data_IF_788809815761
#
_entry.id   IF_788809815761
#
_cell.length_a   1.000
_cell.length_b   1.000
_cell.length_c   1.000
_cell.angle_alpha   90.00
_cell.angle_beta   90.00
_cell.angle_gamma   90.00
#
_symmetry.space_group_name_H-M   'P 1'
#
loop_
_entity.id
_entity.type
_entity.pdbx_description
1 polymer ?
#
# COMPACT_ATOMS: atom_id res chain seq x y z
N UNK A 1 23.64 -18.64 36.18
CA UNK A 1 24.36 -18.32 34.95
C UNK A 1 23.55 -18.67 33.79
N UNK A 2 22.14 -19.64 33.70
CA UNK A 2 22.33 -20.21 32.72
C UNK A 2 20.22 -20.11 32.22
N UNK A 3 19.53 -19.52 32.84
CA UNK A 3 18.13 -19.33 33.06
C UNK A 3 18.26 -17.80 31.79
N UNK A 4 18.87 -17.00 32.37
CA UNK A 4 19.20 -15.33 31.13
C UNK A 4 19.21 -16.17 29.93
N UNK A 5 20.39 -16.84 30.06
CA UNK A 5 21.07 -17.54 28.28
C UNK A 5 20.27 -18.01 28.21
N UNK A 6 19.51 -18.89 29.10
CA UNK A 6 17.67 -20.13 28.14
C UNK A 6 17.14 -19.22 27.38
N UNK A 7 16.18 -18.04 28.23
CA UNK A 7 15.24 -17.41 27.37
C UNK A 7 15.80 -16.30 26.32
N UNK A 8 17.08 -15.84 26.18
CA UNK A 8 17.50 -14.79 25.12
C UNK A 8 18.04 -16.18 24.09
N UNK A 9 18.63 -17.21 24.14
CA UNK A 9 18.39 -18.60 22.95
C UNK A 9 17.25 -19.03 22.79
N UNK A 10 16.06 -19.39 23.24
CA UNK A 10 14.95 -19.91 22.79
C UNK A 10 14.09 -18.61 22.29
N UNK A 11 14.85 -17.35 22.23
CA UNK A 11 14.37 -16.34 21.68
C UNK A 11 14.75 -16.03 20.20
N UNK A 12 15.75 -16.67 20.64
CA UNK A 12 17.56 -16.22 19.60
C UNK A 12 16.97 -17.28 18.61
N UNK A 13 15.99 -18.45 18.79
CA UNK A 13 15.88 -19.89 17.56
C UNK A 13 14.62 -19.76 16.81
N UNK A 14 13.78 -19.14 17.74
CA UNK A 14 12.53 -18.81 17.53
C UNK A 14 12.40 -17.56 16.73
N UNK A 15 13.02 -16.74 16.78
CA UNK A 15 12.58 -15.62 16.62
C UNK A 15 13.74 -15.14 16.65
N UNK A 16 14.28 -14.52 15.24
CA UNK A 16 15.57 -14.10 14.68
C UNK A 16 15.81 -12.23 15.44
N UNK A 17 14.57 -12.24 16.33
CA UNK A 17 14.72 -10.40 16.81
C UNK A 17 14.18 -10.22 18.14
N UNK A 18 14.95 -10.05 18.91
CA UNK A 18 14.91 -9.09 20.43
C UNK A 18 15.77 -8.22 20.50
N UNK A 19 15.38 -7.29 20.27
CA UNK A 19 15.90 -5.90 20.24
C UNK A 19 16.06 -5.71 22.06
N UNK A 20 17.14 -5.11 22.38
CA UNK A 20 17.91 -4.35 23.55
C UNK A 20 17.88 -3.31 22.98
N UNK A 21 17.36 -2.17 24.12
CA UNK A 21 17.44 -0.44 24.21
C UNK A 21 17.78 0.03 25.25
N UNK A 22 18.71 0.23 25.24
CA UNK A 22 19.06 1.09 26.43
C UNK A 22 18.46 2.41 27.18
N UNK A 23 17.31 3.37 26.48
CA UNK A 23 16.57 3.90 26.37
C UNK A 23 15.13 4.23 25.85
N UNK A 24 13.88 4.16 26.15
CA UNK A 24 13.09 3.98 25.68
C UNK A 24 12.41 5.20 24.85
N UNK A 25 13.05 6.01 24.81
CA UNK A 25 12.58 7.52 24.15
C UNK A 25 13.58 7.41 22.57
N UNK A 26 14.34 6.44 22.23
CA UNK A 26 14.93 6.20 21.35
C UNK A 26 15.01 5.10 20.54
N UNK A 27 13.41 3.91 20.86
CA UNK A 27 13.35 2.97 19.96
C UNK A 27 13.27 3.16 18.25
N UNK A 28 14.63 2.97 17.82
CA UNK A 28 14.74 3.02 16.58
C UNK A 28 14.98 1.35 16.41
N UNK A 29 14.35 0.59 15.92
CA UNK A 29 14.77 -0.69 15.83
C UNK A 29 15.01 -1.00 14.38
N UNK A 30 16.66 -1.34 14.65
CA UNK A 30 17.29 -2.02 13.14
C UNK A 30 17.21 -3.56 13.47
N UNK A 31 16.31 -4.37 12.48
CA UNK A 31 16.03 -5.48 12.15
C UNK A 31 14.61 -6.29 12.19
N UNK A 32 14.87 -7.15 11.54
CA UNK A 32 13.28 -7.75 11.43
C UNK A 32 12.08 -9.02 12.51
N UNK A 33 11.43 -8.72 12.51
CA UNK A 33 10.59 -8.68 13.39
C UNK A 33 9.44 -10.68 13.00
N UNK A 34 9.66 -11.02 14.44
CA UNK A 34 9.15 -12.21 14.66
C UNK A 34 7.64 -11.78 15.67
N UNK A 35 6.81 -12.28 15.05
CA UNK A 35 5.47 -11.44 16.10
C UNK A 35 5.43 -12.81 16.79
N UNK A 36 5.64 -13.16 17.67
CA UNK A 36 5.23 -13.65 18.86
C UNK A 36 3.59 -14.31 19.21
N UNK A 37 3.49 -15.40 19.10
CA UNK A 37 1.81 -15.78 19.65
C UNK A 37 1.45 -15.04 21.38
N UNK A 38 0.44 -14.52 21.35
CA UNK A 38 -0.16 -13.49 22.82
C UNK A 38 -0.04 -14.71 23.43
N UNK A 39 0.51 -15.69 23.44
CA UNK A 39 0.49 -16.79 24.48
C UNK A 39 1.39 -16.28 25.43
N UNK A 40 2.90 -16.02 24.81
CA UNK A 40 4.18 -15.77 25.50
C UNK A 40 4.30 -14.49 26.65
N UNK A 41 3.27 -14.05 25.94
CA UNK A 41 2.85 -12.09 26.91
C UNK A 41 2.20 -12.29 27.74
N UNK A 42 1.27 -13.56 28.15
CA UNK A 42 0.94 -13.98 29.51
C UNK A 42 1.66 -14.60 30.53
N UNK A 43 3.19 -15.27 30.03
CA UNK A 43 4.01 -15.84 30.57
C UNK A 43 5.20 -14.58 31.32
N UNK A 44 5.48 -13.46 30.62
CA UNK A 44 6.04 -12.41 30.69
C UNK A 44 6.09 -11.68 31.90
N UNK A 45 7.05 -11.52 33.14
CA UNK A 45 6.57 -10.23 33.78
C UNK A 45 6.91 -8.93 33.26
N UNK A 46 5.61 -8.44 33.27
CA UNK A 46 5.97 -6.70 32.55
C UNK A 46 5.80 -6.37 33.62
N UNK A 47 6.64 -5.39 33.72
CA UNK A 47 6.47 -4.10 34.85
C UNK A 47 6.39 -2.93 34.24
N UNK A 48 5.98 -2.43 33.33
CA UNK A 48 5.22 -1.52 32.74
C UNK A 48 5.13 -1.70 31.03
N UNK A 49 3.66 -0.57 30.77
CA UNK A 49 3.22 -1.29 28.81
C UNK A 49 2.49 0.52 28.54
N UNK A 50 3.10 0.81 27.98
CA UNK A 50 2.28 1.94 27.02
C UNK A 50 2.47 2.09 25.11
N UNK A 51 1.72 2.63 24.62
CA UNK A 51 1.66 2.64 23.25
C UNK A 51 2.56 3.32 22.59
N UNK A 52 2.98 3.62 21.58
CA UNK A 52 3.81 3.94 20.46
C UNK A 52 3.76 3.87 19.02
N UNK A 53 3.91 4.61 18.14
CA UNK A 53 4.56 4.14 17.10
C UNK A 53 5.81 3.69 17.43
N UNK A 54 6.17 2.99 16.63
CA UNK A 54 7.64 2.00 16.67
C UNK A 54 8.18 2.31 15.50
N UNK A 55 9.08 3.21 14.96
CA UNK A 55 9.94 2.78 13.47
C UNK A 55 10.39 1.99 13.47
N UNK A 56 10.28 1.28 12.29
CA UNK A 56 10.92 -0.25 11.86
C UNK A 56 11.40 0.22 11.00
N UNK A 57 12.90 -0.60 10.56
CA UNK A 57 13.42 -0.15 9.20
C UNK A 57 13.64 -2.15 8.65
N UNK A 58 13.14 -2.12 7.17
CA UNK A 58 12.79 -3.21 6.73
C UNK A 58 13.58 -3.10 5.57
N UNK A 59 14.92 -3.55 5.22
CA UNK A 59 15.78 -3.55 4.17
C UNK A 59 15.60 -2.11 4.38
N UNK A 60 15.56 -1.20 2.77
CA UNK A 60 15.70 0.51 2.80
C UNK A 60 14.49 0.43 3.19
N UNK A 61 13.50 0.60 3.95
CA UNK A 61 12.34 0.87 3.95
C UNK A 61 12.23 1.17 5.51
N UNK A 62 11.80 2.35 5.69
CA UNK A 62 11.73 2.49 7.29
C UNK A 62 9.97 3.12 7.38
N UNK A 63 9.27 2.44 8.49
CA UNK A 63 7.72 2.75 8.41
C UNK A 63 7.80 2.62 10.04
N UNK A 64 6.26 2.42 10.24
CA UNK A 64 5.60 2.91 11.53
C UNK A 64 4.70 1.73 12.10
N UNK A 65 5.05 0.85 13.23
CA UNK A 65 3.80 0.16 13.41
C UNK A 65 3.04 0.62 14.61
N UNK A 66 1.92 1.10 14.70
CA UNK A 66 1.28 1.17 16.02
C UNK A 66 1.20 0.25 16.90
N UNK A 67 2.15 -0.13 18.07
CA UNK A 67 2.69 -0.88 19.00
C UNK A 67 1.97 -1.17 20.27
N UNK A 68 1.74 -1.88 21.01
CA UNK A 68 2.28 -1.20 22.60
C UNK A 68 2.94 -2.24 23.42
N UNK A 69 4.15 -1.14 23.73
CA UNK A 69 5.45 -1.61 24.08
C UNK A 69 5.46 -1.87 25.37
N UNK A 70 6.09 -3.06 26.16
CA UNK A 70 6.21 -4.20 27.39
C UNK A 70 7.51 -4.27 27.61
N UNK A 71 7.85 -3.79 29.08
CA UNK A 71 8.97 -3.32 29.53
C UNK A 71 8.81 -4.78 30.09
N UNK A 72 10.22 -5.70 30.20
CA UNK A 72 10.30 -6.71 30.61
C UNK A 72 11.75 -6.65 31.35
N UNK A 73 11.86 -6.78 33.17
CA UNK A 73 13.09 -6.38 33.69
C UNK A 73 13.87 -7.57 33.56
N UNK A 74 14.97 -7.95 33.46
CA UNK A 74 15.89 -9.02 33.47
C UNK A 74 16.60 -8.94 34.90
N UNK A 75 16.90 -10.27 35.81
CA UNK A 75 17.74 -10.68 36.95
C UNK A 75 19.18 -9.06 36.76
N UNK A 76 19.60 -8.97 35.92
CA UNK A 76 21.17 -8.12 35.47
C UNK A 76 20.59 -6.54 35.78
N UNK A 77 19.87 -6.29 36.04
CA UNK A 77 18.92 -4.95 36.01
C UNK A 77 19.04 -4.14 34.43
N UNK A 78 18.64 -4.82 33.92
CA UNK A 78 18.16 -4.52 32.42
C UNK A 78 17.06 -4.63 32.00
N UNK A 79 16.61 -4.69 31.08
CA UNK A 79 15.22 -4.46 30.43
C UNK A 79 15.29 -5.11 29.10
N UNK A 80 14.28 -5.82 28.59
CA UNK A 80 14.37 -6.06 27.15
C UNK A 80 12.51 -5.55 26.75
N UNK A 81 12.28 -5.24 26.11
CA UNK A 81 10.96 -4.44 25.33
C UNK A 81 10.27 -5.56 24.22
N UNK A 82 9.35 -6.42 24.86
CA UNK A 82 7.99 -6.91 24.04
C UNK A 82 7.17 -6.09 23.38
N UNK A 83 6.84 -5.85 22.16
CA UNK A 83 6.36 -5.16 20.79
C UNK A 83 5.18 -6.04 20.83
N UNK A 84 3.63 -5.85 20.84
CA UNK A 84 2.56 -6.19 20.43
C UNK A 84 1.89 -5.14 19.40
N UNK A 85 1.62 -5.61 18.50
CA UNK A 85 1.23 -4.94 17.46
C UNK A 85 -0.21 -4.95 17.67
N UNK A 86 -0.43 -3.66 17.29
CA UNK A 86 -2.19 -3.16 17.26
C UNK A 86 -2.80 -3.07 16.46
N UNK A 87 -3.62 -4.17 16.32
CA UNK A 87 -4.33 -4.44 14.97
C UNK A 87 -5.85 -4.47 15.40
N UNK A 88 -7.18 -4.28 14.35
CA UNK A 88 -8.54 -4.48 14.43
C UNK A 88 -8.72 -5.46 14.92
N UNK A 89 -8.04 -6.75 14.29
CA UNK A 89 -8.52 -8.00 14.57
C UNK A 89 -7.26 -9.47 14.10
N UNK A 90 -7.71 -10.75 14.26
CA UNK A 90 -6.52 -11.61 14.20
C UNK A 90 -5.99 -11.75 12.71
N UNK A 91 -7.49 -11.78 11.93
CA UNK A 91 -7.18 -11.80 10.31
C UNK A 91 -6.24 -10.70 9.61
N UNK A 92 -6.25 -9.49 10.09
CA UNK A 92 -5.08 -8.34 9.84
C UNK A 92 -4.09 -8.73 10.20
N UNK A 93 -3.78 -9.26 11.81
CA UNK A 93 -2.54 -9.65 12.72
C UNK A 93 -1.79 -10.55 11.21
N UNK A 94 -2.50 -12.19 11.40
CA UNK A 94 -2.12 -12.75 10.11
C UNK A 94 -1.59 -12.09 8.69
N UNK A 95 -2.54 -11.34 8.12
CA UNK A 95 -2.11 -10.54 6.93
C UNK A 95 -0.88 -9.68 7.19
N UNK A 96 -0.86 -9.24 7.75
CA UNK A 96 0.33 -7.86 8.25
C UNK A 96 1.44 -8.81 8.19
N UNK A 97 1.26 -10.00 8.78
CA UNK A 97 2.82 -11.29 9.01
C UNK A 97 3.03 -11.57 8.05
N UNK A 98 1.93 -12.19 6.72
CA UNK A 98 2.10 -12.96 5.76
C UNK A 98 2.69 -11.27 4.87
N UNK A 99 2.11 -10.53 4.74
CA UNK A 99 2.87 -9.11 3.82
C UNK A 99 4.38 -9.02 4.10
N UNK A 100 4.58 -8.53 5.64
CA UNK A 100 6.25 -8.51 5.91
C UNK A 100 7.06 -9.32 5.71
N UNK A 101 6.57 -10.63 5.71
CA UNK A 101 7.56 -11.82 5.53
C UNK A 101 7.44 -12.07 3.74
N UNK A 102 6.79 -11.74 2.83
CA UNK A 102 6.94 -11.26 1.65
C UNK A 102 7.80 -10.16 1.03
N UNK A 103 7.54 -9.56 1.38
CA UNK A 103 8.65 -8.04 1.84
C UNK A 103 10.35 -8.65 1.91
N UNK A 104 10.01 -9.47 3.10
CA UNK A 104 11.93 -9.73 3.87
C UNK A 104 12.35 -10.42 2.54
N UNK A 105 11.84 -11.87 2.19
CA UNK A 105 12.20 -12.36 1.07
C UNK A 105 11.81 -12.32 -0.21
N UNK A 106 11.54 -11.18 -0.16
CA UNK A 106 11.42 -10.31 -1.76
C UNK A 106 9.99 -11.07 -2.39
N UNK A 107 9.48 -11.57 -2.20
CA UNK A 107 8.24 -12.51 -2.83
C UNK A 107 6.95 -11.34 -3.06
N UNK A 108 7.44 -9.62 -3.37
CA UNK A 108 6.51 -9.24 -3.87
C UNK A 108 6.88 -9.13 -5.42
N UNK A 109 6.14 -8.86 -6.17
CA UNK A 109 5.89 -9.25 -7.83
C UNK A 109 4.69 -8.36 -8.43
N UNK A 110 5.15 -7.77 -9.40
CA UNK A 110 3.81 -6.77 -10.58
C UNK A 110 3.50 -7.50 -11.22
N UNK A 111 2.76 -7.72 -11.87
CA UNK A 111 1.95 -8.11 -13.23
C UNK A 111 1.24 -6.68 -13.81
N UNK A 112 1.64 -6.82 -15.18
CA UNK A 112 0.92 -5.58 -15.95
C UNK A 112 -0.38 -5.50 -16.98
N UNK A 113 -1.21 -4.86 -16.83
CA UNK A 113 -2.50 -4.94 -17.44
C UNK A 113 -2.48 -3.73 -18.47
N UNK A 114 -2.70 -4.09 -19.46
CA UNK A 114 -2.85 -3.37 -20.54
C UNK A 114 -3.98 -2.51 -20.80
N UNK A 115 -3.81 -1.02 -20.66
CA UNK A 115 -4.92 -0.39 -21.06
C UNK A 115 -4.81 0.62 -22.13
N UNK A 116 -6.01 -0.33 -23.54
CA UNK A 116 -5.83 0.17 -24.90
C UNK A 116 -6.63 1.68 -25.08
N UNK A 117 -6.91 2.16 -25.76
CA UNK A 117 -7.60 3.53 -26.71
C UNK A 117 -8.26 2.65 -27.34
N UNK A 118 -9.36 2.96 -27.19
CA UNK A 118 -10.62 2.10 -28.31
C UNK A 118 -10.44 2.55 -29.83
N UNK A 119 -10.49 3.82 -29.84
CA UNK A 119 -10.39 4.63 -30.85
C UNK A 119 -9.18 4.25 -31.46
N UNK A 120 -7.79 4.52 -31.89
CA UNK A 120 -6.62 4.32 -31.62
C UNK A 120 -6.35 3.05 -32.21
N UNK A 121 -6.73 1.52 -31.10
CA UNK A 121 -6.01 0.82 -30.65
C UNK A 121 -4.50 0.92 -30.17
N UNK A 122 -4.25 1.81 -30.19
CA UNK A 122 -2.97 2.12 -29.33
C UNK A 122 -2.58 1.41 -27.34
N UNK A 123 -2.09 1.25 -26.83
CA UNK A 123 -1.47 0.82 -25.70
C UNK A 123 -0.98 2.40 -24.93
N UNK A 124 -2.00 2.97 -24.31
CA UNK A 124 -1.55 3.82 -23.61
C UNK A 124 -1.23 4.11 -22.20
N UNK A 125 -1.72 2.74 -21.45
CA UNK A 125 -1.40 2.63 -20.20
C UNK A 125 -0.98 1.17 -19.75
N UNK A 126 -0.50 1.02 -18.75
CA UNK A 126 -0.20 -0.68 -17.77
C UNK A 126 -0.66 -0.29 -16.42
N UNK A 127 -1.30 -1.38 -16.05
CA UNK A 127 -1.73 -1.06 -14.52
C UNK A 127 -0.70 -2.27 -13.63
N UNK A 128 -0.11 -1.69 -12.71
CA UNK A 128 0.29 -2.22 -12.25
C UNK A 128 0.05 -3.06 -10.94
N UNK A 129 -0.24 -4.27 -10.99
CA UNK A 129 -1.09 -5.32 -10.17
C UNK A 129 -0.34 -5.62 -9.22
N UNK A 130 -0.48 -5.45 -8.06
CA UNK A 130 0.22 -6.06 -6.90
C UNK A 130 -0.10 -8.23 -6.57
N UNK A 131 1.18 -8.86 -6.77
CA UNK A 131 1.23 -10.13 -6.84
C UNK A 131 2.46 -10.29 -5.25
N UNK A 132 1.51 -10.84 -4.35
CA UNK A 132 2.59 -11.53 -3.42
C UNK A 132 2.31 -13.06 -3.47
N UNK A 133 3.48 -13.96 -3.27
CA UNK A 133 3.27 -15.38 -3.17
C UNK A 133 3.80 -15.47 -1.69
N UNK A 134 3.14 -16.70 -1.47
CA UNK A 134 3.50 -17.60 -0.53
C UNK A 134 4.76 -18.51 -0.35
N UNK A 135 5.12 -19.30 0.67
CA UNK A 135 6.63 -19.83 0.97
C UNK A 135 6.67 -20.57 -0.44
N UNK A 136 5.41 -21.48 -1.15
CA UNK A 136 5.40 -22.28 -2.13
C UNK A 136 5.33 -21.97 -3.36
N UNK A 137 5.97 -20.38 -3.29
CA UNK A 137 5.75 -19.99 -4.51
C UNK A 137 3.98 -19.32 -5.45
N UNK A 138 2.93 -19.85 -4.37
CA UNK A 138 1.74 -19.16 -5.51
C UNK A 138 1.26 -17.96 -5.06
N UNK A 139 0.61 -17.08 -5.97
CA UNK A 139 -0.02 -16.48 -5.66
C UNK A 139 -0.82 -16.12 -4.38
N UNK A 140 -0.74 -15.03 -3.90
CA UNK A 140 -2.28 -14.70 -2.19
C UNK A 140 -2.94 -14.00 -3.12
N UNK A 141 -4.33 -14.53 -3.42
CA UNK A 141 -5.26 -13.08 -3.92
C UNK A 141 -5.31 -11.86 -3.07
N UNK A 142 -5.49 -10.98 -3.45
CA UNK A 142 -5.49 -9.36 -3.57
C UNK A 142 -6.53 -9.07 -2.44
N UNK A 143 -7.78 -9.81 -2.64
CA UNK A 143 -9.10 -9.55 -1.96
C UNK A 143 -8.68 -10.13 -0.71
N UNK A 144 -7.70 -10.88 -0.63
CA UNK A 144 -8.25 -11.74 0.74
C UNK A 144 -7.14 -11.29 1.77
N UNK A 145 -6.19 -10.24 1.29
CA UNK A 145 -5.27 -9.37 2.10
C UNK A 145 -5.40 -7.87 2.30
N UNK A 146 -5.48 -7.36 0.78
CA UNK A 146 -5.38 -5.58 0.91
C UNK A 146 -6.49 -5.28 1.60
N UNK A 147 -7.46 -5.68 1.81
CA UNK A 147 -8.65 -5.13 2.82
C UNK A 147 -8.41 -5.15 4.39
N UNK A 148 -7.59 -5.91 4.41
CA UNK A 148 -6.76 -6.22 6.44
C UNK A 148 -5.54 -5.68 6.20
N UNK A 149 -5.04 -5.27 5.58
CA UNK A 149 -3.99 -4.32 5.69
C UNK A 149 -4.09 -2.62 4.65
N UNK A 150 -4.85 -2.48 4.61
CA UNK A 150 -5.32 -0.77 3.74
C UNK A 150 -5.36 0.46 4.52
N UNK A 151 -5.99 0.07 5.43
CA UNK A 151 -6.15 1.30 7.04
C UNK A 151 -4.61 1.18 7.56
N UNK A 152 -3.75 0.35 7.27
CA UNK A 152 -2.34 0.37 8.25
C UNK A 152 -1.43 0.72 8.05
N UNK A 153 -0.37 1.49 8.87
CA UNK A 153 0.90 1.69 7.97
C UNK A 153 1.63 0.70 6.82
N UNK A 154 1.47 -0.55 7.07
CA UNK A 154 1.88 -1.58 6.34
C UNK A 154 1.81 -1.50 4.93
N UNK A 155 0.35 -0.74 4.82
CA UNK A 155 0.54 -0.56 3.25
C UNK A 155 0.90 0.11 2.23
N UNK A 156 1.50 1.03 3.01
CA UNK A 156 2.42 2.17 2.55
C UNK A 156 4.10 1.40 2.31
N UNK A 157 4.27 0.00 3.39
CA UNK A 157 5.26 -0.73 2.55
C UNK A 157 5.00 -1.35 1.50
N UNK A 158 4.11 -2.27 1.18
CA UNK A 158 3.36 -2.30 0.21
C UNK A 158 3.76 -1.91 -0.81
N UNK A 159 3.48 -0.21 -1.10
CA UNK A 159 3.67 0.41 -2.30
C UNK A 159 4.77 1.08 -2.00
N UNK A 160 5.93 0.97 -1.15
CA UNK A 160 7.27 1.43 -1.74
C UNK A 160 7.72 -0.05 -1.95
N UNK A 161 7.34 -1.13 -1.82
CA UNK A 161 8.09 -1.90 -2.13
C UNK A 161 7.61 -2.71 -3.82
N UNK A 162 6.79 -2.23 -3.94
CA UNK A 162 6.20 -2.00 -5.37
C UNK A 162 6.33 -1.16 -6.68
N UNK A 163 7.27 0.47 -5.77
CA UNK A 163 7.93 1.22 -6.61
C UNK A 163 9.22 0.92 -7.02
N UNK A 164 10.14 -0.37 -6.06
CA UNK A 164 11.32 -0.54 -6.01
C UNK A 164 11.19 -1.84 -7.41
N UNK A 165 9.83 -2.16 -7.61
CA UNK A 165 9.62 -3.06 -8.55
C UNK A 165 9.51 -2.28 -9.66
N UNK A 166 9.01 -1.50 -10.05
CA UNK A 166 8.72 -0.60 -11.13
C UNK A 166 9.77 0.02 -11.50
N UNK A 167 10.91 0.36 -10.98
CA UNK A 167 12.60 0.54 -11.54
C UNK A 167 12.74 -0.17 -12.62
N UNK A 168 12.60 -1.32 -12.46
CA UNK A 168 12.66 -2.34 -14.13
C UNK A 168 11.93 -2.31 -15.22
N UNK A 169 10.60 -2.18 -14.72
CA UNK A 169 9.60 -1.87 -15.69
C UNK A 169 9.79 -0.43 -16.31
N UNK A 170 10.26 0.62 -15.81
CA UNK A 170 10.93 2.11 -16.03
C UNK A 170 11.94 1.70 -17.25
N UNK A 171 12.91 0.74 -16.88
CA UNK A 171 14.36 0.72 -17.54
C UNK A 171 13.60 -0.33 -18.87
N UNK A 172 12.80 -1.33 -18.58
CA UNK A 172 12.10 -2.08 -20.00
C UNK A 172 11.21 -1.27 -20.79
N UNK A 173 10.23 -0.09 -20.60
CA UNK A 173 9.73 0.70 -20.65
C UNK A 173 10.34 1.69 -21.91
N UNK A 174 11.74 2.25 -21.30
CA UNK A 174 12.71 2.95 -22.02
C UNK A 174 13.22 1.91 -23.51
N UNK A 175 13.53 0.85 -23.08
CA UNK A 175 14.14 -0.40 -24.11
C UNK A 175 13.46 -0.80 -25.03
N UNK A 176 12.13 -0.64 -24.80
CA UNK A 176 11.44 -1.43 -25.66
C UNK A 176 10.29 -0.03 -26.47
N UNK A 177 11.24 1.69 -26.18
CA UNK A 177 10.81 2.81 -26.92
C UNK A 177 8.81 2.74 -26.70
N UNK A 178 8.84 2.32 -25.42
CA UNK A 178 7.37 2.63 -25.19
C UNK A 178 7.26 4.19 -24.39
N UNK A 179 7.05 4.99 -25.11
CA UNK A 179 7.30 6.45 -25.38
C UNK A 179 5.55 6.81 -25.31
N UNK A 180 5.07 7.69 -24.29
CA UNK A 180 3.50 7.87 -24.32
C UNK A 180 2.76 6.75 -22.92
N UNK A 181 3.22 5.74 -22.83
CA UNK A 181 2.75 4.76 -21.78
C UNK A 181 2.58 4.82 -20.37
N UNK A 182 1.48 5.49 -19.68
CA UNK A 182 1.85 5.44 -18.64
C UNK A 182 1.59 4.53 -17.68
N UNK A 183 3.09 4.35 -16.60
CA UNK A 183 2.45 3.19 -15.57
C UNK A 183 1.76 3.35 -14.34
N UNK A 184 0.87 2.91 -14.31
CA UNK A 184 -0.23 3.16 -13.06
C UNK A 184 0.04 1.76 -11.80
N UNK A 185 -0.17 2.83 -10.83
CA UNK A 185 0.62 2.19 -9.29
C UNK A 185 -1.34 1.99 -8.60
N UNK A 186 -1.65 0.53 -7.94
CA UNK A 186 -2.98 1.10 -6.79
C UNK A 186 -2.41 1.70 -5.79
N UNK A 187 -3.08 2.71 -5.51
CA UNK A 187 -2.77 3.46 -4.18
C UNK A 187 -4.21 3.55 -3.17
N UNK A 188 -4.21 3.67 -2.15
CA UNK A 188 -5.07 3.43 -0.89
C UNK A 188 -5.42 5.46 -1.04
N UNK A 189 -6.89 6.18 -0.67
CA UNK A 189 -6.49 7.52 -0.85
C UNK A 189 -6.17 8.10 0.50
N UNK A 190 -5.99 7.36 1.45
CA UNK A 190 -5.62 6.88 2.99
C UNK A 190 -4.26 7.27 2.60
N UNK A 191 -3.76 6.29 2.07
CA UNK A 191 -1.91 6.38 2.13
C UNK A 191 -1.73 7.51 1.54
N UNK A 192 -2.25 7.89 -0.14
CA UNK A 192 -2.09 9.21 -0.50
C UNK A 192 -2.37 10.60 -0.26
N UNK A 193 -3.07 10.46 1.09
CA UNK A 193 -3.04 11.92 1.91
C UNK A 193 -2.04 11.64 2.96
N UNK A 194 -1.29 10.94 3.13
CA UNK A 194 0.08 10.77 4.25
C UNK A 194 1.00 12.05 3.70
N UNK A 195 1.75 12.42 4.92
CA UNK A 195 2.48 13.80 4.36
C UNK A 195 4.01 13.50 4.11
N UNK A 196 3.97 12.36 3.91
CA UNK A 196 5.63 11.73 3.59
C UNK A 196 5.43 11.14 1.85
N UNK A 197 4.22 11.02 1.59
CA UNK A 197 3.89 10.45 0.41
C UNK A 197 4.31 10.79 -0.53
N UNK A 198 3.76 11.94 -0.96
CA UNK A 198 4.46 13.14 -2.28
C UNK A 198 5.36 13.16 -2.19
N UNK A 199 6.61 13.16 -1.11
CA UNK A 199 7.87 13.41 -1.12
C UNK A 199 8.75 12.15 -1.64
N UNK A 200 7.82 10.83 -1.13
CA UNK A 200 8.63 10.12 -1.83
C UNK A 200 8.16 9.34 -3.16
N UNK A 201 7.21 9.47 -3.20
CA UNK A 201 6.64 9.90 -5.12
C UNK A 201 7.37 10.90 -5.88
N UNK A 202 7.56 11.75 -5.46
CA UNK A 202 8.21 13.21 -6.14
C UNK A 202 10.04 12.30 -5.89
N UNK A 203 10.35 12.06 -5.03
CA UNK A 203 11.72 11.51 -5.12
C UNK A 203 11.99 10.15 -6.19
N UNK A 204 11.12 9.65 -5.94
CA UNK A 204 11.08 8.73 -7.01
C UNK A 204 10.67 9.05 -8.63
N UNK A 205 10.17 9.91 -8.80
CA UNK A 205 10.40 10.17 -10.26
C UNK A 205 11.40 10.99 -10.28
N UNK A 206 11.91 11.64 -9.87
CA UNK A 206 13.16 12.30 -9.63
C UNK A 206 14.24 11.64 -10.09
N UNK A 207 14.28 10.77 -9.15
CA UNK A 207 15.65 9.51 -8.79
C UNK A 207 16.07 8.54 -10.54
N UNK A 208 14.84 8.42 -10.34
CA UNK A 208 14.60 7.43 -12.11
C UNK A 208 14.41 9.01 -13.73
N UNK A 209 14.66 10.13 -13.70
CA UNK A 209 14.47 10.85 -14.78
C UNK A 209 13.25 11.30 -15.03
N UNK A 210 12.08 10.55 -14.55
CA UNK A 210 10.35 10.35 -15.56
C UNK A 210 9.98 11.82 -15.98
N UNK A 211 9.57 11.70 -16.93
CA UNK A 211 8.54 12.54 -17.27
C UNK A 211 7.30 12.62 -16.92
N UNK A 212 6.94 13.77 -16.86
CA UNK A 212 5.53 13.75 -16.62
C UNK A 212 4.44 12.88 -17.34
N UNK A 213 3.32 12.26 -16.18
CA UNK A 213 2.75 11.02 -17.05
C UNK A 213 3.26 9.69 -17.29
N UNK A 214 4.71 9.62 -17.05
CA UNK A 214 4.80 8.58 -17.10
C UNK A 214 4.69 7.60 -15.90
N UNK A 215 4.15 8.15 -14.60
CA UNK A 215 3.99 7.52 -13.94
C UNK A 215 2.60 7.91 -13.27
N UNK A 216 1.91 7.09 -13.09
CA UNK A 216 0.32 7.29 -12.48
C UNK A 216 -0.14 6.71 -11.19
N UNK A 217 -1.15 7.22 -10.96
CA UNK A 217 -1.86 6.76 -9.25
C UNK A 217 -3.03 6.61 -9.71
N UNK A 218 -4.03 4.97 -9.50
CA UNK A 218 -4.71 4.74 -9.37
C UNK A 218 -5.28 4.71 -7.92
N UNK A 219 -6.51 5.74 -7.84
CA UNK A 219 -7.26 5.76 -6.07
C UNK A 219 -7.86 4.94 -6.06
N UNK A 220 -8.20 4.26 -5.05
CA UNK A 220 -9.06 3.02 -4.97
C UNK A 220 -10.38 4.22 -4.36
N UNK A 221 -11.57 3.99 -4.58
CA UNK A 221 -12.76 4.42 -3.72
C UNK A 221 -13.15 4.10 -3.06
N UNK A 222 -12.01 3.74 -1.37
CA UNK A 222 -12.14 3.66 -0.31
C UNK A 222 -13.44 4.35 0.96
N UNK A 223 -14.13 3.95 1.12
CA UNK A 223 -15.44 4.47 1.85
C UNK A 223 -14.84 5.50 2.73
N UNK A 224 -15.58 6.94 1.66
CA UNK A 224 -15.93 8.09 2.79
C UNK A 224 -14.24 8.75 2.97
N UNK A 225 -14.13 9.51 2.03
CA UNK A 225 -13.24 10.48 2.28
C UNK A 225 -13.57 11.46 3.24
N UNK A 226 -13.29 11.08 4.23
CA UNK A 226 -13.44 12.17 5.59
C UNK A 226 -13.46 13.17 5.55
N UNK A 227 -11.92 14.02 4.39
CA UNK A 227 -11.98 15.24 4.27
C UNK A 227 -11.35 15.34 2.93
N UNK A 228 -12.54 15.74 2.28
CA UNK A 228 -12.26 15.66 0.49
C UNK A 228 -11.29 17.07 0.37
N UNK A 229 -11.41 17.92 1.34
CA UNK A 229 -10.46 19.03 1.23
C UNK A 229 -8.92 18.77 1.34
N UNK A 230 -8.75 18.24 2.33
CA UNK A 230 -7.43 17.64 2.08
C UNK A 230 -6.57 16.39 1.82
N UNK A 231 -7.86 15.71 1.04
CA UNK A 231 -7.48 15.19 -0.28
C UNK A 231 -7.32 15.35 -1.62
N UNK A 232 -7.94 16.60 -1.69
CA UNK A 232 -7.48 17.50 -2.82
C UNK A 232 -6.30 18.37 -2.68
N UNK A 233 -5.88 18.69 -1.47
CA UNK A 233 -4.48 19.84 -1.31
C UNK A 233 -3.31 18.66 -1.47
N UNK A 234 -3.36 17.18 -1.12
CA UNK A 234 -2.65 16.60 -1.33
C UNK A 234 -2.50 15.22 -2.60
N UNK A 235 -3.71 15.17 -3.29
CA UNK A 235 -3.57 15.19 -4.61
C UNK A 235 -2.87 16.19 -5.59
N UNK A 236 -3.26 17.19 -5.25
CA UNK A 236 -2.32 18.44 -6.09
C UNK A 236 -1.21 18.30 -5.94
N UNK A 237 -0.69 18.41 -4.96
CA UNK A 237 0.75 18.12 -4.97
C UNK A 237 0.99 17.01 -5.77
N UNK A 238 0.79 15.79 -6.23
CA UNK A 238 0.93 14.87 -6.59
C UNK A 238 1.25 15.17 -7.98
N UNK A 239 -0.08 15.81 -8.77
CA UNK A 239 -0.24 16.16 -9.63
C UNK A 239 0.89 17.48 -9.94
N UNK A 240 1.37 18.19 -9.42
CA UNK A 240 2.60 19.33 -9.63
C UNK A 240 4.20 18.60 -9.76
N UNK A 241 4.26 17.54 -9.19
CA UNK A 241 5.46 16.72 -9.42
C UNK A 241 4.87 15.73 -10.81
N UNK A 242 3.82 16.26 -11.58
CA UNK A 242 3.60 15.48 -12.72
C UNK A 242 3.22 14.28 -12.67
N UNK A 243 2.25 13.75 -11.81
CA UNK A 243 1.89 12.50 -11.48
C UNK A 243 0.38 12.37 -11.82
N UNK A 244 -0.14 11.80 -12.95
CA UNK A 244 -1.61 11.40 -12.96
C UNK A 244 -2.43 10.86 -12.60
N UNK A 245 -3.84 11.22 -11.97
CA UNK A 245 -4.65 10.43 -10.46
C UNK A 245 -5.67 10.03 -11.59
N UNK A 246 -5.99 8.59 -11.26
CA UNK A 246 -7.59 8.05 -11.62
C UNK A 246 -8.29 7.51 -10.49
N UNK A 247 -9.57 7.86 -10.21
CA UNK A 247 -10.18 7.25 -9.34
C UNK A 247 -10.41 5.79 -10.13
N UNK A 248 -10.38 4.93 -9.28
CA UNK A 248 -10.41 3.39 -9.48
C UNK A 248 -12.10 2.88 -9.09
N UNK A 249 -12.36 2.02 -9.48
CA UNK A 249 -13.68 0.93 -9.49
C UNK A 249 -15.21 2.06 -9.02
N UNK A 250 -14.90 3.04 -10.36
CA UNK A 250 -16.23 4.44 -9.98
C UNK A 250 -17.41 3.40 -10.19
N UNK A 251 -18.68 3.78 -9.44
CA UNK A 251 -19.83 2.89 -9.40
C UNK A 251 -19.91 1.56 -8.95
N UNK A 252 -18.69 0.74 -7.93
CA UNK A 252 -19.04 -0.08 -7.71
C UNK A 252 -19.95 -0.09 -6.40
N UNK A 253 -20.00 1.07 -5.95
CA UNK A 253 -20.56 1.63 -3.84
C UNK A 253 -21.01 3.04 -4.12
N UNK A 254 -20.17 3.66 -2.93
CA UNK A 254 -20.73 4.87 -2.88
C UNK A 254 -20.32 5.88 -3.75
N UNK A 255 -19.89 5.74 -4.39
CA UNK A 255 -19.24 7.00 -5.57
C UNK A 255 -19.97 7.75 -5.69
N UNK A 256 -19.46 9.16 -5.12
CA UNK A 256 -19.97 9.98 -5.35
C UNK A 256 -19.72 11.14 -6.69
N UNK A 257 -20.43 11.73 -7.26
CA UNK A 257 -20.01 12.61 -8.41
C UNK A 257 -19.19 13.38 -8.06
N UNK A 258 -19.83 14.24 -6.53
CA UNK A 258 -19.13 15.46 -5.75
C UNK A 258 -17.60 15.40 -5.90
N UNK A 259 -16.81 13.87 -5.71
CA UNK A 259 -15.39 13.76 -5.88
C UNK A 259 -14.78 13.94 -7.08
N UNK A 260 -15.63 13.62 -8.15
CA UNK A 260 -15.07 14.18 -9.38
C UNK A 260 -15.20 15.54 -9.92
N UNK A 261 -15.95 16.07 -9.49
CA UNK A 261 -16.04 17.54 -9.26
C UNK A 261 -15.03 18.24 -8.25
N UNK A 262 -14.48 17.65 -7.38
CA UNK A 262 -13.69 18.45 -6.26
C UNK A 262 -12.70 18.09 -6.23
N UNK A 263 -12.33 17.25 -6.71
CA UNK A 263 -10.87 16.33 -6.55
C UNK A 263 -10.16 16.51 -7.59
N UNK A 264 -8.81 17.02 -8.16
CA UNK A 264 -8.26 16.91 -8.58
C UNK A 264 -7.31 15.70 -9.89
N UNK A 265 -8.42 14.84 -10.36
CA UNK A 265 -8.05 13.80 -10.83
C UNK A 265 -8.27 13.97 -12.58
N UNK A 266 -7.36 13.03 -13.11
CA UNK A 266 -7.36 13.43 -14.63
C UNK A 266 -8.57 12.02 -15.40
N UNK A 267 -8.84 11.44 -14.64
CA UNK A 267 -9.40 9.70 -15.57
C UNK A 267 -10.16 9.30 -14.03
N UNK A 268 -11.16 8.45 -14.62
CA UNK A 268 -11.89 7.69 -14.20
C UNK A 268 -12.02 6.41 -14.69
N UNK A 269 -11.90 5.43 -13.75
CA UNK A 269 -12.28 3.85 -14.21
C UNK A 269 -13.51 3.28 -13.73
N UNK A 270 -13.85 3.03 -14.57
CA UNK A 270 -15.41 2.56 -14.68
C UNK A 270 -15.39 0.62 -14.47
N UNK A 271 -16.10 0.53 -12.86
CA UNK A 271 -15.85 -0.93 -12.45
C UNK A 271 -16.40 -2.15 -13.67
N UNK A 272 -15.63 -3.23 -13.22
CA UNK A 272 -16.09 -3.71 -14.44
C UNK A 272 -17.70 -4.64 -14.75
N UNK A 273 -18.63 -4.10 -13.33
CA UNK A 273 -20.21 -4.63 -13.49
C UNK A 273 -20.77 -3.95 -14.38
N UNK A 274 -19.94 -2.58 -15.05
CA UNK A 274 -20.69 -1.98 -15.78
C UNK A 274 -20.76 -2.79 -17.02
N UNK A 275 -19.45 -3.31 -17.46
CA UNK A 275 -19.00 -4.07 -18.31
C UNK A 275 -20.27 -5.01 -18.57
N UNK A 276 -20.19 -6.20 -17.49
CA UNK A 276 -21.08 -7.40 -17.50
C UNK A 276 -22.29 -7.23 -17.31
N UNK A 277 -22.76 -6.09 -17.24
CA UNK A 277 -24.44 -5.28 -17.74
C UNK A 277 -24.85 -4.61 -18.84
N UNK A 278 -23.53 -4.95 -19.67
CA UNK A 278 -23.88 -3.61 -20.41
C UNK A 278 -25.09 -3.43 -21.34
N UNK A 279 -25.43 -5.05 -21.81
CA UNK A 279 -26.72 -5.06 -22.41
C UNK A 279 -27.67 -4.50 -21.72
N UNK A 280 -28.01 -4.51 -20.85
CA UNK A 280 -29.25 -3.60 -19.95
C UNK A 280 -29.10 -2.70 -20.29
N UNK A 281 -30.39 -1.91 -20.33
CA UNK A 281 -31.03 -0.53 -20.79
C UNK A 281 -30.86 0.63 -19.67
N UNK A 282 -30.48 -0.13 -18.43
CA UNK A 282 -30.39 0.97 -17.32
C UNK A 282 -28.96 1.25 -17.70
N UNK A 283 -28.00 0.22 -17.42
CA UNK A 283 -26.52 0.12 -17.33
C UNK A 283 -25.96 1.11 -18.57
N UNK A 284 -26.37 0.74 -20.10
CA UNK A 284 -26.06 1.29 -20.92
C UNK A 284 -26.31 3.33 -20.92
N UNK A 285 -27.34 3.30 -20.08
CA UNK A 285 -27.81 4.72 -20.09
C UNK A 285 -27.24 5.43 -19.05
N UNK A 286 -26.54 4.61 -18.09
CA UNK A 286 -25.82 4.89 -16.82
C UNK A 286 -24.46 5.46 -17.00
N UNK A 287 -24.16 4.52 -18.67
CA UNK A 287 -22.55 4.52 -18.87
C UNK A 287 -22.71 5.93 -19.86
N UNK A 288 -23.72 6.32 -20.41
CA UNK A 288 -23.81 7.53 -21.06
C UNK A 288 -23.56 8.67 -20.43
N UNK A 289 -24.56 8.74 -19.58
CA UNK A 289 -24.41 9.76 -18.15
C UNK A 289 -23.03 9.87 -17.81
N UNK A 290 -22.18 8.87 -17.37
CA UNK A 290 -21.05 9.33 -16.96
C UNK A 290 -20.18 9.78 -17.52
N UNK A 291 -19.87 9.14 -18.83
CA UNK A 291 -19.72 9.76 -20.32
C UNK A 291 -19.72 11.10 -20.50
N UNK A 292 -20.99 11.48 -20.25
CA UNK A 292 -20.99 13.24 -20.43
C UNK A 292 -20.74 13.83 -19.07
N UNK A 293 -20.43 12.88 -17.96
CA UNK A 293 -19.56 14.05 -16.81
C UNK A 293 -18.19 14.27 -16.94
N UNK A 294 -18.00 12.87 -17.76
CA UNK A 294 -16.35 12.77 -17.51
C UNK A 294 -16.21 14.18 -18.63
N UNK A 295 -17.13 14.06 -19.93
CA UNK A 295 -16.63 15.19 -21.04
C UNK A 295 -16.86 16.58 -20.45
N UNK A 296 -17.54 16.79 -19.92
CA UNK A 296 -18.17 17.68 -18.86
C UNK A 296 -16.98 18.62 -18.16
N UNK A 297 -15.84 17.79 -17.68
CA UNK A 297 -14.76 17.75 -16.52
C UNK A 297 -13.40 17.53 -17.04
N UNK A 298 -13.97 17.46 -18.58
CA UNK A 298 -12.76 17.56 -19.12
C UNK A 298 -11.49 15.88 -18.23
N UNK A 299 -12.13 14.82 -18.00
CA UNK A 299 -11.85 13.85 -17.52
C UNK A 299 -11.96 12.69 -18.44
N UNK A 300 -11.01 12.02 -18.70
CA UNK A 300 -10.88 10.74 -19.30
C UNK A 300 -11.23 9.71 -18.48
N UNK A 301 -12.45 8.92 -19.64
CA UNK A 301 -12.84 7.40 -18.97
C UNK A 301 -12.13 6.06 -19.40
N UNK A 302 -11.78 5.56 -18.19
CA UNK A 302 -11.44 3.97 -18.68
C UNK A 302 -12.23 2.55 -18.28
N UNK A 303 -12.81 1.79 -19.19
CA UNK A 303 -13.54 0.73 -18.96
C UNK A 303 -12.96 -0.19 -18.54
N UNK A 304 -13.20 -1.13 -17.47
CA UNK A 304 -12.90 -2.05 -16.90
C UNK A 304 -13.85 -3.50 -17.33
N UNK A 305 -12.78 -4.47 -16.92
CA UNK A 305 -13.94 -6.12 -17.28
C UNK A 305 -14.06 -6.38 -19.17
N UNK A 306 -13.57 -5.22 -19.59
CA UNK A 306 -13.82 -5.95 -21.59
C UNK A 306 -12.68 -6.87 -21.94
N UNK A 307 -13.08 -7.82 -22.22
CA UNK A 307 -12.54 -9.16 -23.31
C UNK A 307 -12.44 -9.29 -24.56
#
# INVERSE_FOLDING_TARGET
RDQSRGLGDVYKRQSKYIFSCEDSKDLAIKGVFSLGESKKLKEANIASSFESNIEIQLRKITFFLRSRVHEVPLEDGSSFFLLEVITNSKESLEAMKGTITCIEYDRIDLAYQKQINLKSGKLVGLEALLRLRDEDGNIIPNDKFIPLIEGESLFSLVVMSSLQKLKKAFELKNEFDMNGVTIYLNVSAHTAMQDNFTKIFADFVKDLNLKPGELGLEITETAELADVKKAGESFQKLKDVGIPLAIDDFGAGYSSLSYLRDLPVDSVKLDKVFAQTISEKTTSELIKFVVSVCDTLSLNMLGEGIE
#
